data_IF_073590549197
#
_entry.id   IF_073590549197
#
_cell.length_a   1.000
_cell.length_b   1.000
_cell.length_c   1.000
_cell.angle_alpha   90.00
_cell.angle_beta   90.00
_cell.angle_gamma   90.00
#
_symmetry.space_group_name_H-M   'P 1'
#
loop_
_entity.id
_entity.type
_entity.pdbx_description
1 polymer ?
#
# COMPACT_ATOMS: atom_id res chain seq x y z
N UNK A 1 9.40 -13.49 11.85
CA UNK A 1 7.63 -12.52 11.55
C UNK A 1 7.82 -13.49 10.03
N UNK A 2 6.43 -14.41 9.82
CA UNK A 2 6.33 -15.07 9.13
C UNK A 2 5.34 -13.67 7.83
N UNK A 3 5.92 -14.12 6.89
CA UNK A 3 6.15 -13.49 5.02
C UNK A 3 4.47 -13.52 4.83
N UNK A 4 3.67 -12.63 5.04
CA UNK A 4 2.25 -12.35 4.52
C UNK A 4 2.58 -12.18 2.90
N UNK A 5 1.44 -12.98 2.30
CA UNK A 5 1.41 -12.96 0.84
C UNK A 5 0.15 -12.37 0.70
N UNK A 6 -0.37 -11.02 -0.16
CA UNK A 6 -1.10 -10.77 -0.49
C UNK A 6 -1.80 -11.46 -1.58
N UNK A 7 -3.34 -11.25 -1.90
CA UNK A 7 -3.94 -11.44 -3.16
C UNK A 7 -4.20 -10.64 -3.13
N UNK A 8 -4.45 -10.55 -4.67
CA UNK A 8 -4.86 -9.73 -5.75
C UNK A 8 -6.09 -8.73 -5.33
N UNK A 9 -7.09 -9.52 -4.84
CA UNK A 9 -8.21 -8.12 -4.08
C UNK A 9 -7.77 -7.53 -2.75
N UNK A 10 -7.03 -8.30 -1.98
CA UNK A 10 -6.15 -7.20 -1.10
C UNK A 10 -5.30 -6.17 -1.22
N UNK A 11 -4.72 -7.22 -2.01
CA UNK A 11 -3.56 -5.56 -2.74
C UNK A 11 -4.20 -4.27 -3.03
N UNK A 12 -5.79 -4.37 -4.26
CA UNK A 12 -5.97 -3.65 -4.97
C UNK A 12 -7.07 -2.62 -3.88
N UNK A 13 -7.62 -3.67 -3.01
CA UNK A 13 -8.22 -2.95 -1.79
C UNK A 13 -7.56 -1.97 -0.92
N UNK A 14 -5.74 -1.71 -0.88
CA UNK A 14 -4.95 -1.49 0.05
C UNK A 14 -4.62 0.03 -0.92
N UNK A 15 -4.54 -0.35 -2.52
CA UNK A 15 -4.13 0.26 -3.11
C UNK A 15 -4.97 1.42 -3.11
N UNK A 16 -6.60 0.93 -3.48
CA UNK A 16 -7.51 1.94 -3.83
C UNK A 16 -7.43 3.00 -2.50
N UNK A 17 -7.66 2.48 -1.49
CA UNK A 17 -7.41 3.07 -0.13
C UNK A 17 -6.43 3.80 0.09
N UNK A 18 -4.96 3.79 -0.25
CA UNK A 18 -3.98 4.55 -0.60
C UNK A 18 -4.19 5.58 -1.67
N UNK A 19 -4.69 5.64 -2.87
CA UNK A 19 -4.71 6.79 -3.38
C UNK A 19 -5.77 7.21 -3.03
N UNK A 20 -6.92 7.11 -2.73
CA UNK A 20 -8.91 7.61 -2.72
C UNK A 20 -7.96 8.38 -1.10
N UNK A 21 -7.37 7.89 -0.09
CA UNK A 21 -6.77 8.53 1.25
C UNK A 21 -5.63 9.22 0.91
N UNK A 22 -4.58 9.12 0.15
CA UNK A 22 -3.72 9.71 -0.43
C UNK A 22 -4.44 11.64 -0.80
N UNK A 23 -5.38 10.66 -2.26
CA UNK A 23 -5.58 12.46 -2.52
C UNK A 23 -6.79 13.24 -1.72
N UNK A 24 -7.37 12.98 -0.36
CA UNK A 24 -8.21 13.82 0.51
C UNK A 24 -6.52 14.32 1.16
N UNK A 25 -5.71 13.70 1.66
CA UNK A 25 -4.61 14.50 2.75
C UNK A 25 -3.76 15.05 1.76
N UNK A 26 -3.43 15.41 0.67
CA UNK A 26 -2.50 15.68 -0.65
C UNK A 26 -1.34 14.73 -0.54
N UNK A 27 -1.67 13.66 -0.78
CA UNK A 27 -0.46 12.54 -0.48
C UNK A 27 0.48 12.49 0.44
N UNK A 28 0.08 13.34 1.94
CA UNK A 28 1.17 13.42 2.82
C UNK A 28 1.44 11.69 3.16
N UNK A 29 2.89 11.05 3.09
CA UNK A 29 2.87 9.90 2.98
C UNK A 29 3.08 9.30 4.30
N UNK A 30 3.31 10.67 5.06
CA UNK A 30 3.62 9.87 6.79
C UNK A 30 1.56 9.71 7.17
N UNK A 31 0.86 10.84 6.92
CA UNK A 31 -0.07 10.75 7.76
C UNK A 31 -0.97 9.24 6.63
N UNK A 32 -0.77 9.13 5.09
CA UNK A 32 -1.46 8.21 4.89
C UNK A 32 -0.93 6.70 5.10
N UNK A 33 0.81 6.47 5.34
CA UNK A 33 1.09 5.13 5.92
C UNK A 33 0.76 4.72 7.31
N UNK A 34 0.61 5.70 8.43
CA UNK A 34 0.01 5.72 9.06
C UNK A 34 -1.72 5.30 9.33
N UNK A 35 -2.26 5.81 8.93
CA UNK A 35 -4.13 5.28 8.40
C UNK A 35 -3.78 4.19 7.83
N UNK A 36 -3.07 3.61 6.78
CA UNK A 36 -2.99 2.26 6.16
C UNK A 36 -2.64 1.22 7.57
N UNK A 37 -1.42 1.55 8.30
CA UNK A 37 -1.09 0.81 9.84
C UNK A 37 -2.43 0.22 10.35
N UNK A 38 -3.09 1.45 10.83
CA UNK A 38 -4.50 1.50 11.48
C UNK A 38 -5.23 1.04 10.76
N UNK A 39 -5.75 0.69 9.25
CA UNK A 39 -6.94 0.23 9.15
C UNK A 39 -6.85 -1.06 8.66
N UNK A 40 -5.06 -1.47 8.00
CA UNK A 40 -4.98 -2.58 7.57
C UNK A 40 -3.73 -3.53 8.35
N UNK A 41 -3.19 -3.37 9.15
CA UNK A 41 -2.02 -3.77 10.22
C UNK A 41 -1.14 -3.88 9.39
N UNK A 42 -0.19 -3.69 10.56
CA UNK A 42 1.52 -3.16 9.77
C UNK A 42 2.26 -4.64 8.82
N UNK A 43 1.55 -5.92 9.01
CA UNK A 43 2.15 -6.89 8.59
C UNK A 43 1.59 -6.78 6.64
N UNK A 44 0.52 -6.54 6.75
CA UNK A 44 -0.28 -5.93 5.41
C UNK A 44 0.18 -5.29 4.59
N UNK A 45 0.17 -4.06 5.27
CA UNK A 45 0.68 -2.71 4.60
C UNK A 45 2.41 -3.00 4.25
N UNK A 46 3.34 -3.81 5.20
CA UNK A 46 4.59 -4.08 4.51
C UNK A 46 4.68 -4.96 3.32
N UNK A 47 3.99 -5.85 3.89
CA UNK A 47 3.35 -6.94 2.31
C UNK A 47 2.88 -6.37 1.09
N UNK A 48 2.44 -4.83 0.97
CA UNK A 48 1.70 -3.78 0.46
C UNK A 48 2.89 -3.39 -0.35
N UNK A 49 3.50 -2.73 0.61
CA UNK A 49 5.17 -2.04 -0.09
C UNK A 49 6.32 -2.64 -0.90
N UNK A 50 6.10 -4.21 -0.18
CA UNK A 50 6.74 -4.96 -1.19
C UNK A 50 6.47 -5.53 -2.38
N UNK A 51 5.28 -5.76 -2.49
CA UNK A 51 4.30 -5.90 -3.70
C UNK A 51 3.96 -4.77 -4.54
N UNK A 52 4.10 -3.49 -4.31
CA UNK A 52 4.61 -2.83 -5.09
C UNK A 52 6.17 -1.85 -5.82
N UNK A 53 6.53 -2.67 -5.00
CA UNK A 53 8.22 -2.73 -5.64
C UNK A 53 8.26 -3.38 -6.47
N UNK A 54 7.64 -4.52 -6.68
CA UNK A 54 7.73 -5.78 -7.63
C UNK A 54 6.56 -5.63 -8.92
N UNK A 55 5.43 -4.87 -8.57
CA UNK A 55 4.90 -4.34 -9.73
C UNK A 55 4.65 -2.60 -10.51
N UNK A 56 5.57 -2.15 -9.78
CA UNK A 56 5.58 -0.64 -10.32
C UNK A 56 7.12 -0.37 -10.31
N UNK A 57 8.31 -1.44 -10.79
CA UNK A 57 9.57 -1.04 -10.94
C UNK A 57 9.42 0.16 -11.43
N UNK A 58 10.88 1.21 -11.07
CA UNK A 58 11.32 2.14 -11.43
C UNK A 58 11.86 2.32 -13.01
N UNK A 59 10.75 1.99 -13.96
CA UNK A 59 11.45 1.86 -15.24
C UNK A 59 9.96 1.57 -16.09
N UNK A 60 8.67 1.00 -15.90
CA UNK A 60 7.59 0.60 -16.44
C UNK A 60 6.82 1.62 -16.38
N UNK A 61 6.65 2.64 -16.12
CA UNK A 61 5.77 4.00 -16.20
C UNK A 61 6.26 4.81 -17.61
N UNK A 62 5.64 4.40 -18.16
CA UNK A 62 5.56 4.82 -19.90
C UNK A 62 4.78 6.86 -19.42
#
# INVERSE_FOLDING_TARGET
>A
MRKIKLNDDQFWHIQYFYEWFGAINNHDQEIVYKELIQKFGEDKVKAYEIECRKRFKKGDII
#
